data_IF_038761616942
#
_entry.id   IF_038761616942
#
_cell.length_a   1.000
_cell.length_b   1.000
_cell.length_c   1.000
_cell.angle_alpha   90.00
_cell.angle_beta   90.00
_cell.angle_gamma   90.00
#
_symmetry.space_group_name_H-M   'P 1'
#
loop_
_entity.id
_entity.type
_entity.pdbx_description
1 polymer ?
#
# COMPACT_ATOMS: atom_id res chain seq x y z
N UNK A 1 -15.71 0.31 16.42
CA UNK A 1 -16.02 0.08 14.99
C UNK A 1 -16.53 -1.70 14.81
N UNK A 2 -17.38 -1.66 14.01
CA UNK A 2 -17.80 -3.67 13.33
C UNK A 2 -16.30 -3.87 13.30
N UNK A 3 -16.30 -5.26 13.52
CA UNK A 3 -14.55 -5.80 13.14
C UNK A 3 -15.01 -6.27 11.61
N UNK A 4 -14.12 -5.35 10.47
CA UNK A 4 -15.10 -5.52 9.27
C UNK A 4 -13.53 -6.00 8.63
N UNK A 5 -13.62 -7.61 8.91
CA UNK A 5 -12.51 -8.04 8.42
C UNK A 5 -12.86 -8.38 6.73
N UNK A 6 -12.52 -8.25 5.49
CA UNK A 6 -12.67 -8.21 4.15
C UNK A 6 -12.00 -9.45 3.89
N UNK A 7 -12.16 -10.59 3.60
CA UNK A 7 -11.64 -11.94 3.15
C UNK A 7 -11.60 -11.75 1.63
N UNK A 8 -10.99 -11.87 0.96
CA UNK A 8 -10.95 -12.07 -0.38
C UNK A 8 -10.34 -14.00 -0.45
N UNK A 9 -11.22 -14.88 -1.49
CA UNK A 9 -10.69 -15.95 -1.82
C UNK A 9 -10.81 -15.78 -3.01
N UNK A 10 -9.08 -15.99 -3.30
CA UNK A 10 -8.77 -15.97 -4.89
C UNK A 10 -8.11 -17.45 -5.07
N UNK A 11 -8.80 -18.60 -4.99
CA UNK A 11 -8.90 -19.82 -5.50
C UNK A 11 -8.09 -20.40 -4.49
N UNK A 12 -6.98 -21.89 -4.81
CA UNK A 12 -6.79 -22.30 -3.45
C UNK A 12 -5.30 -21.56 -2.38
N UNK A 13 -5.34 -20.34 -2.86
CA UNK A 13 -4.51 -19.27 -1.89
C UNK A 13 -5.37 -18.43 -1.44
N UNK A 14 -5.14 -18.29 -0.04
CA UNK A 14 -5.81 -16.88 1.76
C UNK A 14 -5.12 -16.20 1.35
N UNK A 15 -5.68 -14.72 1.01
CA UNK A 15 -4.68 -13.45 0.85
C UNK A 15 -5.00 -12.63 2.62
N UNK A 16 -4.26 -12.43 3.32
CA UNK A 16 -4.59 -11.59 4.31
C UNK A 16 -5.10 -10.15 4.34
N UNK A 17 -5.56 -9.94 5.02
CA UNK A 17 -6.22 -8.81 5.55
C UNK A 17 -4.89 -7.08 5.08
N UNK A 18 -3.41 -7.82 5.98
CA UNK A 18 -2.79 -6.64 5.74
C UNK A 18 -2.41 -6.45 4.05
N UNK A 19 -2.47 -7.96 3.63
CA UNK A 19 -2.06 -7.94 2.23
C UNK A 19 -2.82 -7.15 1.34
N UNK A 20 -4.16 -7.26 1.51
CA UNK A 20 -5.10 -6.49 1.05
C UNK A 20 -5.33 -5.16 1.13
N UNK A 21 -5.03 -4.70 2.78
CA UNK A 21 -4.33 -2.89 2.96
C UNK A 21 -3.35 -2.96 2.04
N UNK A 22 -2.13 -3.34 1.68
CA UNK A 22 -0.81 -3.05 1.02
C UNK A 22 -1.33 -2.98 -0.37
N UNK A 23 -2.26 -4.10 -1.04
CA UNK A 23 -2.61 -4.03 -2.38
C UNK A 23 -3.66 -2.63 -2.86
N UNK A 24 -4.55 -2.24 -1.45
CA UNK A 24 -5.43 -1.41 -1.68
C UNK A 24 -4.39 0.19 -1.88
N UNK A 25 -3.60 -0.01 -1.16
CA UNK A 25 -2.89 1.51 -1.20
C UNK A 25 -1.90 2.03 -2.12
N UNK A 26 -1.12 0.92 -2.56
CA UNK A 26 -0.30 0.48 -4.01
C UNK A 26 -1.13 1.25 -4.92
N UNK A 27 -2.58 0.17 -5.18
CA UNK A 27 -3.33 1.28 -6.30
C UNK A 27 -3.97 2.38 -6.05
N UNK A 28 -4.14 3.07 -4.93
CA UNK A 28 -4.41 4.17 -4.90
C UNK A 28 -3.42 5.15 -4.91
N UNK A 29 -2.19 4.69 -5.27
CA UNK A 29 -0.75 5.85 -5.29
C UNK A 29 -0.74 5.58 -6.73
N UNK A 30 -0.79 4.22 -7.36
CA UNK A 30 -0.50 4.72 -8.87
C UNK A 30 -1.80 5.44 -9.21
N UNK A 31 -3.00 5.74 -9.23
CA UNK A 31 -4.15 6.42 -9.45
C UNK A 31 -4.00 7.64 -9.34
N UNK A 32 -3.24 8.02 -8.59
CA UNK A 32 -3.01 9.33 -7.97
C UNK A 32 -1.47 9.85 -8.57
N UNK A 33 -0.92 8.96 -9.67
CA UNK A 33 0.30 9.50 -10.38
C UNK A 33 1.47 8.96 -9.91
N UNK A 34 1.40 8.41 -8.81
CA UNK A 34 2.51 7.43 -8.29
C UNK A 34 3.45 6.48 -8.75
N UNK A 35 4.44 6.69 -9.12
CA UNK A 35 5.00 5.07 -9.67
C UNK A 35 5.91 4.55 -8.40
N UNK A 36 5.53 3.16 -8.53
CA UNK A 36 5.41 2.01 -7.40
C UNK A 36 7.00 0.94 -7.82
N UNK A 37 7.71 1.15 -7.22
CA UNK A 37 8.57 -0.54 -7.69
C UNK A 37 8.81 -1.35 -6.14
N UNK A 38 8.88 -2.47 -6.25
CA UNK A 38 9.86 -3.39 -5.41
C UNK A 38 11.10 -3.79 -5.88
N UNK A 39 12.07 -3.36 -5.07
CA UNK A 39 13.36 -3.40 -4.55
C UNK A 39 13.55 -4.10 -2.76
N UNK A 40 14.70 -4.97 -2.53
CA UNK A 40 15.17 -5.73 -2.43
C UNK A 40 13.79 -5.73 -0.68
N UNK A 41 12.97 -6.61 -1.18
CA UNK A 41 11.27 -6.21 -0.36
C UNK A 41 11.51 -5.05 0.17
N UNK A 42 11.73 -4.04 -0.10
CA UNK A 42 10.68 -2.42 0.33
C UNK A 42 9.83 -1.97 -1.42
N UNK A 43 8.67 -1.20 -0.71
CA UNK A 43 8.18 -0.56 -1.86
C UNK A 43 8.71 0.81 -2.00
N UNK A 44 9.11 1.05 -2.99
CA UNK A 44 9.64 2.29 -2.95
C UNK A 44 8.71 3.28 -3.95
N UNK A 45 8.19 3.86 -3.44
CA UNK A 45 7.24 5.36 -4.12
C UNK A 45 7.87 6.29 -4.83
N UNK A 46 7.36 7.08 -5.89
CA UNK A 46 7.82 8.45 -6.64
C UNK A 46 6.90 8.97 -6.82
N UNK A 47 6.87 10.37 -6.50
CA UNK A 47 5.57 11.12 -6.84
C UNK A 47 6.97 11.88 -8.23
N UNK A 48 6.16 12.43 -9.71
CA UNK A 48 6.50 13.24 -10.59
C UNK A 48 6.52 14.58 -9.82
N UNK A 49 6.26 14.77 -9.16
CA UNK A 49 6.80 16.88 -8.49
C UNK A 49 8.06 17.11 -8.44
N UNK A 50 8.11 18.17 -9.54
CA UNK A 50 9.14 18.96 -9.80
C UNK A 50 10.58 18.38 -9.69
N UNK A 51 10.75 16.26 -9.64
CA UNK A 51 11.99 15.98 -9.43
C UNK A 51 12.27 15.49 -8.19
N UNK A 52 11.29 15.52 -6.92
CA UNK A 52 11.40 14.93 -5.80
C UNK A 52 11.56 14.02 -5.46
N UNK A 53 12.40 12.89 -5.00
CA UNK A 53 11.91 11.17 -5.02
C UNK A 53 11.90 11.15 -3.36
N UNK A 54 10.50 10.44 -2.88
CA UNK A 54 9.84 10.27 -2.01
C UNK A 54 10.02 8.89 -1.46
N UNK A 55 11.65 8.37 -1.30
CA UNK A 55 11.59 7.26 -0.57
C UNK A 55 10.36 6.65 0.72
N UNK A 56 9.79 5.35 0.32
CA UNK A 56 9.44 5.33 1.48
C UNK A 56 9.69 3.57 1.79
N UNK A 57 10.13 3.63 3.23
CA UNK A 57 10.72 1.89 3.87
C UNK A 57 9.28 1.24 4.15
N UNK A 58 9.03 0.43 4.11
CA UNK A 58 8.22 -0.77 4.23
C UNK A 58 7.43 -0.09 5.73
N UNK A 59 8.03 0.05 6.81
CA UNK A 59 7.70 0.86 8.15
C UNK A 59 7.08 2.13 8.00
N UNK A 60 7.55 2.63 7.32
CA UNK A 60 6.92 4.34 6.68
C UNK A 60 5.46 4.21 6.13
N UNK A 61 5.41 2.93 4.93
CA UNK A 61 4.08 2.26 4.42
C UNK A 61 3.00 1.90 5.55
N UNK A 62 3.75 0.93 6.13
CA UNK A 62 1.83 0.77 7.38
C UNK A 62 2.29 1.98 8.03
N UNK A 63 2.90 3.06 8.61
CA UNK A 63 2.33 3.92 9.15
C UNK A 63 1.44 5.29 8.78
N UNK A 64 1.80 4.66 7.43
CA UNK A 64 1.25 6.05 6.42
C UNK A 64 -0.09 5.23 6.16
N UNK A 65 -0.10 4.09 6.32
CA UNK A 65 -1.26 3.11 6.01
C UNK A 65 -2.55 3.25 7.04
N UNK A 66 -1.70 3.35 8.27
CA UNK A 66 -2.30 3.45 9.87
C UNK A 66 -3.15 5.01 9.98
N UNK A 67 -1.88 6.09 9.01
CA UNK A 67 -2.51 7.32 9.07
C UNK A 67 -3.48 8.05 8.44
N UNK A 68 -4.02 7.36 7.60
CA UNK A 68 -4.50 7.89 5.99
C UNK A 68 -5.46 6.52 5.76
N UNK A 69 -5.60 5.75 6.58
CA UNK A 69 -6.83 5.09 6.63
C UNK A 69 -7.59 5.46 7.58
N UNK A 70 -8.66 6.48 7.36
CA UNK A 70 -9.27 6.49 8.22
C UNK A 70 -10.28 5.81 7.76
N UNK A 71 -10.80 4.58 8.42
CA UNK A 71 -11.81 4.16 8.24
C UNK A 71 -12.67 4.25 9.72
#
# INVERSE_FOLDING_TARGET
MPDTSIKINVSRYSIDDDTIRKMSFIYKAIQDGWTVNLDENKYIFLKKHNGEREVFGEDYLLKFIHRNISL
#
